data_IF_565850336314
#
_entry.id   IF_565850336314
#
_cell.length_a   1.000
_cell.length_b   1.000
_cell.length_c   1.000
_cell.angle_alpha   90.00
_cell.angle_beta   90.00
_cell.angle_gamma   90.00
#
_symmetry.space_group_name_H-M   'P 1'
#
loop_
_entity.id
_entity.type
_entity.pdbx_description
1 polymer ?
#
# COMPACT_ATOMS: atom_id res chain seq x y z
N UNK A 1 37.64 32.18 -61.58
CA UNK A 1 36.34 32.06 -61.60
C UNK A 1 35.49 31.03 -60.60
N UNK A 2 34.65 31.38 -60.15
CA UNK A 2 34.07 30.60 -59.08
C UNK A 2 34.40 30.54 -57.87
N UNK A 3 34.16 31.37 -56.95
CA UNK A 3 34.37 31.73 -55.61
C UNK A 3 32.99 31.05 -55.17
N UNK A 4 32.84 29.92 -54.03
CA UNK A 4 32.43 29.49 -53.53
C UNK A 4 31.96 30.03 -52.16
N UNK A 5 31.01 30.55 -51.84
CA UNK A 5 30.09 31.23 -50.30
C UNK A 5 30.64 30.18 -49.68
N UNK A 6 31.20 29.99 -48.81
CA UNK A 6 31.19 29.67 -47.18
C UNK A 6 30.37 30.00 -46.37
N UNK A 7 29.29 29.62 -45.99
CA UNK A 7 28.01 30.03 -45.26
C UNK A 7 28.31 29.32 -43.56
N UNK A 8 28.58 29.99 -42.85
CA UNK A 8 28.95 29.88 -41.40
C UNK A 8 27.55 29.71 -40.73
N UNK A 9 27.23 28.57 -40.33
CA UNK A 9 26.05 28.66 -39.85
C UNK A 9 26.43 27.94 -38.24
N UNK A 10 26.45 29.63 -37.53
CA UNK A 10 26.09 29.45 -36.09
C UNK A 10 25.28 29.22 -35.49
N UNK A 11 25.21 28.11 -34.96
CA UNK A 11 24.13 27.11 -34.19
C UNK A 11 24.30 27.54 -32.99
N UNK A 12 23.28 28.49 -32.53
CA UNK A 12 23.11 28.62 -30.88
C UNK A 12 22.62 27.62 -30.13
N UNK A 13 22.78 26.48 -30.01
CA UNK A 13 22.48 25.32 -28.64
C UNK A 13 22.13 26.83 -27.05
N UNK A 14 20.85 27.19 -27.49
CA UNK A 14 20.23 27.28 -26.25
C UNK A 14 20.04 25.89 -25.19
N UNK A 15 21.35 25.81 -24.61
CA UNK A 15 20.82 25.14 -23.35
C UNK A 15 19.36 25.52 -22.21
N UNK A 16 18.38 25.28 -22.87
CA UNK A 16 17.10 25.39 -21.82
C UNK A 16 17.66 25.12 -20.68
N UNK A 17 17.78 25.52 -19.68
CA UNK A 17 17.36 25.25 -17.87
C UNK A 17 16.15 25.13 -18.42
N UNK A 18 16.12 23.64 -18.15
CA UNK A 18 14.93 22.83 -17.58
C UNK A 18 14.43 23.29 -16.19
N UNK A 19 13.99 24.25 -15.81
CA UNK A 19 13.81 24.72 -14.47
C UNK A 19 12.95 23.98 -14.19
N UNK A 20 13.23 23.39 -13.33
CA UNK A 20 12.46 22.34 -12.76
C UNK A 20 10.99 22.87 -11.74
N UNK A 21 10.25 23.19 -12.30
CA UNK A 21 8.99 23.52 -12.10
C UNK A 21 8.67 22.43 -10.68
N UNK A 22 9.24 23.13 -9.04
CA UNK A 22 8.67 22.69 -8.04
C UNK A 22 7.22 22.35 -8.39
N UNK A 23 6.05 21.15 -8.47
CA UNK A 23 5.28 21.18 -8.84
C UNK A 23 4.68 21.09 -6.79
N UNK A 24 3.95 22.10 -6.63
CA UNK A 24 3.23 22.30 -5.70
C UNK A 24 2.02 21.48 -5.36
N UNK A 25 1.49 20.47 -4.91
CA UNK A 25 0.90 19.65 -4.54
C UNK A 25 -0.34 19.77 -3.81
N UNK A 26 -1.58 19.48 -3.80
CA UNK A 26 -2.56 19.61 -2.68
C UNK A 26 -2.99 18.14 -2.02
N UNK A 27 -3.61 18.02 -0.94
CA UNK A 27 -3.82 16.84 -0.37
C UNK A 27 -4.35 15.59 -1.45
N UNK A 28 -6.04 16.49 -2.02
CA UNK A 28 -6.15 15.48 -2.97
C UNK A 28 -5.56 15.31 -4.50
N UNK A 29 -4.50 16.18 -5.14
CA UNK A 29 -3.94 15.70 -5.96
C UNK A 29 -3.15 14.79 -5.58
N UNK A 30 -2.39 14.84 -4.51
CA UNK A 30 -1.30 13.96 -3.65
C UNK A 30 -1.75 12.55 -3.94
N UNK A 31 -2.79 12.39 -3.50
CA UNK A 31 -3.71 11.29 -3.49
C UNK A 31 -3.95 10.46 -4.50
N UNK A 32 -4.80 11.26 -5.47
CA UNK A 32 -4.53 11.02 -6.76
C UNK A 32 -3.34 10.39 -7.83
N UNK A 33 -2.25 11.29 -7.38
CA UNK A 33 -0.63 11.01 -8.29
C UNK A 33 -0.41 9.62 -7.82
N UNK A 34 -0.66 9.32 -6.00
CA UNK A 34 -0.42 7.83 -5.65
C UNK A 34 -1.50 6.94 -5.67
N UNK A 35 -2.13 7.49 -6.56
CA UNK A 35 -3.56 6.40 -7.05
C UNK A 35 -2.60 6.04 -9.06
N UNK A 36 -1.82 6.50 -9.28
CA UNK A 36 -1.59 6.38 -11.01
C UNK A 36 0.29 5.47 -10.44
N UNK A 37 0.66 6.14 -9.81
CA UNK A 37 2.14 6.55 -9.96
C UNK A 37 3.05 5.34 -8.49
N UNK A 38 2.14 5.30 -7.13
CA UNK A 38 2.53 4.35 -6.20
C UNK A 38 3.22 3.48 -7.11
N UNK A 39 4.48 2.93 -6.63
CA UNK A 39 5.52 1.51 -6.57
C UNK A 39 4.55 0.50 -5.95
N UNK A 40 3.86 0.72 -4.42
CA UNK A 40 3.52 -0.49 -4.29
C UNK A 40 2.40 -0.85 -4.80
N UNK A 41 1.49 -0.10 -4.81
CA UNK A 41 0.33 -0.14 -5.96
C UNK A 41 0.39 -1.19 -7.09
N UNK A 42 1.51 -0.66 -7.75
CA UNK A 42 1.68 -0.90 -8.88
C UNK A 42 2.43 -3.05 -8.86
N UNK A 43 2.64 -3.04 -7.66
CA UNK A 43 3.52 -4.34 -7.14
C UNK A 43 1.90 -5.24 -6.95
N UNK A 44 1.00 -4.68 -5.92
CA UNK A 44 -0.16 -5.34 -5.96
C UNK A 44 -1.05 -5.86 -7.02
N UNK A 45 -1.07 -4.67 -7.65
CA UNK A 45 -1.90 -5.18 -9.18
C UNK A 45 -1.42 -6.36 -9.76
N UNK A 46 0.13 -6.72 -9.98
CA UNK A 46 0.55 -7.86 -10.19
C UNK A 46 0.21 -9.13 -9.64
N UNK A 47 -0.36 -9.01 -7.85
CA UNK A 47 -0.88 -10.25 -7.25
C UNK A 47 -2.00 -10.70 -7.89
N UNK A 48 -2.99 -9.64 -9.17
CA UNK A 48 -4.16 -10.08 -9.45
C UNK A 48 -3.85 -10.69 -10.68
N UNK A 49 -2.83 -10.27 -11.61
CA UNK A 49 -2.35 -10.76 -13.14
C UNK A 49 -1.80 -12.77 -12.64
N UNK A 50 -1.21 -13.00 -11.26
CA UNK A 50 -0.98 -14.10 -11.05
C UNK A 50 -1.75 -14.58 -10.38
N UNK A 51 -3.07 -14.35 -10.04
CA UNK A 51 -4.21 -14.96 -9.31
C UNK A 51 -4.69 -15.46 -10.95
N UNK A 52 -4.90 -14.62 -11.84
CA UNK A 52 -5.98 -14.77 -13.35
C UNK A 52 -4.84 -16.03 -14.29
N UNK A 53 -3.82 -15.82 -13.78
CA UNK A 53 -2.95 -16.92 -14.52
C UNK A 53 -3.35 -18.23 -13.76
N UNK A 54 -3.36 -18.09 -12.52
CA UNK A 54 -3.73 -19.85 -11.94
C UNK A 54 -5.12 -20.13 -12.43
N UNK A 55 -6.30 -19.26 -12.42
CA UNK A 55 -7.45 -19.17 -13.15
C UNK A 55 -7.22 -19.65 -14.77
N UNK A 56 -6.54 -19.16 -15.16
CA UNK A 56 -6.04 -20.05 -16.60
C UNK A 56 -5.58 -21.78 -16.52
N UNK A 57 -4.55 -21.56 -15.47
CA UNK A 57 -4.10 -23.24 -15.11
C UNK A 57 -5.40 -24.06 -14.66
N UNK A 58 -6.02 -23.58 -13.79
CA UNK A 58 -7.21 -24.26 -13.21
C UNK A 58 -8.02 -25.00 -13.95
N UNK A 59 -8.35 -24.24 -15.19
CA UNK A 59 -9.52 -24.65 -16.75
C UNK A 59 -8.59 -25.46 -17.43
N UNK A 60 -7.46 -25.91 -16.83
CA UNK A 60 -6.55 -26.66 -18.51
C UNK A 60 -7.14 -28.26 -18.70
N UNK A 61 -7.10 -28.58 -19.13
CA UNK A 61 -7.75 -30.06 -19.34
C UNK A 61 -6.18 -31.06 -19.08
N UNK A 62 -5.98 -31.84 -18.41
CA UNK A 62 -4.65 -32.91 -18.17
C UNK A 62 -4.51 -33.41 -19.62
N UNK A 63 -3.00 -33.07 -20.42
CA UNK A 63 -2.84 -33.30 -21.02
C UNK A 63 -2.98 -34.75 -21.42
N UNK A 64 -2.88 -35.47 -22.58
CA UNK A 64 -2.87 -36.75 -23.26
C UNK A 64 -0.87 -36.90 -22.94
N UNK A 65 -1.34 -38.81 -22.12
CA UNK A 65 0.51 -38.74 -21.24
C UNK A 65 0.84 -40.13 -22.74
N UNK A 66 1.87 -40.10 -23.24
CA UNK A 66 2.33 -41.06 -23.96
C UNK A 66 3.58 -41.56 -23.17
N UNK A 67 3.19 -43.58 -23.23
CA UNK A 67 4.21 -44.13 -22.44
C UNK A 67 4.91 -44.86 -23.51
N UNK A 68 5.83 -45.36 -23.35
CA UNK A 68 6.78 -46.18 -24.02
C UNK A 68 7.75 -47.28 -23.02
N UNK A 69 7.19 -48.06 -22.80
CA UNK A 69 7.99 -49.25 -22.32
C UNK A 69 8.94 -50.23 -22.95
N UNK A 70 9.78 -50.06 -23.17
CA UNK A 70 10.86 -51.29 -23.70
C UNK A 70 11.49 -52.34 -22.89
N UNK A 71 11.38 -53.39 -23.05
CA UNK A 71 12.27 -54.24 -22.50
C UNK A 71 12.99 -54.81 -23.14
N UNK A 72 14.35 -55.16 -22.63
CA UNK A 72 15.38 -56.74 -23.39
C UNK A 72 15.41 -57.18 -22.57
N UNK A 73 15.90 -58.57 -23.23
CA UNK A 73 16.21 -59.65 -22.96
C UNK A 73 17.62 -59.60 -22.08
N UNK A 74 17.63 -59.88 -21.44
CA UNK A 74 19.36 -59.85 -21.10
C UNK A 74 19.89 -61.32 -20.40
N UNK A 75 18.99 -62.49 -20.67
CA UNK A 75 19.77 -63.66 -20.80
C UNK A 75 18.56 -64.30 -21.55
N UNK A 76 19.49 -65.01 -22.51
CA UNK A 76 18.67 -66.52 -23.19
C UNK A 76 17.91 -67.49 -21.81
N UNK A 77 16.77 -67.63 -21.97
CA UNK A 77 16.51 -68.99 -21.30
C UNK A 77 16.89 -70.56 -21.64
N UNK A 78 17.63 -71.86 -20.83
CA UNK A 78 17.41 -72.33 -21.50
C UNK A 78 16.99 -73.30 -21.59
N UNK A 79 17.01 -73.89 -23.17
CA UNK A 79 15.79 -73.86 -23.71
C UNK A 79 15.19 -74.73 -23.45
N UNK A 80 13.76 -74.74 -22.99
CA UNK A 80 12.87 -75.45 -22.43
C UNK A 80 11.92 -75.66 -23.58
N UNK A 81 12.42 -76.95 -24.38
CA UNK A 81 11.64 -77.66 -25.48
C UNK A 81 10.52 -78.15 -24.63
N UNK A 82 9.36 -77.86 -24.89
CA UNK A 82 8.08 -78.45 -24.54
C UNK A 82 7.93 -79.32 -25.77
N UNK A 83 7.96 -80.83 -25.10
CA UNK A 83 7.36 -81.69 -26.11
C UNK A 83 5.92 -81.72 -26.60
N UNK A 84 5.04 -81.25 -27.40
CA UNK A 84 4.03 -81.61 -27.94
C UNK A 84 3.80 -82.63 -28.29
N UNK A 85 2.90 -83.55 -28.45
CA UNK A 85 2.97 -84.85 -29.16
C UNK A 85 2.21 -84.72 -30.42
N UNK A 86 2.71 -85.34 -31.68
CA UNK A 86 2.05 -84.76 -32.35
C UNK A 86 2.84 -83.39 -33.58
N UNK A 87 3.70 -83.01 -33.24
CA UNK A 87 4.34 -81.55 -33.84
C UNK A 87 5.50 -81.77 -34.00
N UNK A 88 6.03 -82.73 -34.82
CA UNK A 88 7.55 -82.66 -35.40
C UNK A 88 8.09 -80.92 -35.83
N UNK A 89 8.74 -80.80 -34.97
CA UNK A 89 9.71 -79.58 -35.14
C UNK A 89 9.45 -77.84 -35.21
N UNK A 90 8.77 -77.98 -34.56
CA UNK A 90 8.18 -76.44 -33.97
C UNK A 90 9.21 -76.06 -33.31
N UNK A 91 10.17 -75.96 -33.39
CA UNK A 91 10.85 -74.43 -32.00
C UNK A 91 9.90 -73.25 -31.87
N UNK A 92 9.45 -73.03 -31.45
CA UNK A 92 8.80 -71.84 -30.81
C UNK A 92 9.41 -70.90 -29.85
N UNK A 93 11.03 -71.63 -30.70
CA UNK A 93 12.03 -69.96 -29.77
C UNK A 93 11.69 -68.91 -30.69
N UNK A 94 10.84 -68.18 -29.51
CA UNK A 94 10.48 -66.63 -30.41
C UNK A 94 11.86 -66.17 -29.70
N UNK A 95 12.55 -65.26 -30.93
CA UNK A 95 13.16 -64.72 -31.19
C UNK A 95 13.38 -63.30 -30.73
N UNK A 96 12.67 -62.88 -29.85
CA UNK A 96 11.93 -61.42 -29.88
C UNK A 96 13.20 -61.17 -28.98
N UNK A 97 14.25 -60.40 -29.21
CA UNK A 97 14.91 -59.74 -28.02
C UNK A 97 14.52 -58.53 -27.09
N UNK A 98 13.53 -57.97 -27.72
CA UNK A 98 12.75 -56.54 -27.64
C UNK A 98 11.18 -57.06 -27.29
N UNK A 99 10.40 -56.93 -26.37
CA UNK A 99 9.18 -55.88 -26.19
C UNK A 99 9.07 -54.41 -26.16
N UNK A 100 8.22 -54.09 -26.40
CA UNK A 100 8.24 -52.91 -26.31
C UNK A 100 6.29 -52.45 -26.35
N UNK A 101 5.84 -51.41 -25.60
CA UNK A 101 4.53 -51.17 -25.51
C UNK A 101 4.27 -49.89 -25.76
N UNK A 102 3.65 -49.19 -26.75
CA UNK A 102 3.07 -47.59 -26.73
C UNK A 102 1.85 -47.92 -26.38
N UNK A 103 1.79 -46.65 -25.27
CA UNK A 103 0.07 -46.53 -24.37
C UNK A 103 0.29 -44.62 -24.76
N UNK A 104 -1.06 -44.58 -24.90
CA UNK A 104 -1.57 -43.47 -24.95
C UNK A 104 -2.52 -43.13 -24.14
N UNK A 105 -2.45 -42.12 -22.58
CA UNK A 105 -3.62 -42.04 -21.55
C UNK A 105 -4.54 -40.72 -21.66
N UNK A 106 -4.99 -40.63 -20.98
CA UNK A 106 -5.93 -39.88 -20.91
C UNK A 106 -6.80 -39.38 -20.20
N UNK A 107 -6.84 -38.43 -18.73
CA UNK A 107 -7.64 -38.45 -18.06
C UNK A 107 -9.13 -38.10 -18.41
N UNK A 108 -9.91 -38.62 -17.67
CA UNK A 108 -11.30 -38.03 -17.69
C UNK A 108 -11.67 -37.31 -16.77
N UNK A 109 -12.23 -36.15 -16.38
CA UNK A 109 -13.42 -36.09 -15.26
C UNK A 109 -14.78 -35.96 -15.18
N UNK A 110 -14.50 -37.00 -14.40
CA UNK A 110 -16.15 -37.26 -14.66
C UNK A 110 -16.80 -37.19 -13.14
N UNK A 111 -16.18 -36.28 -12.32
CA UNK A 111 -16.47 -36.28 -11.31
C UNK A 111 -16.23 -34.53 -11.27
N UNK A 112 -16.19 -33.52 -12.33
CA UNK A 112 -15.91 -32.02 -12.42
C UNK A 112 -15.19 -30.91 -11.44
N UNK A 113 -13.67 -32.25 -11.55
CA UNK A 113 -12.83 -31.88 -10.40
C UNK A 113 -12.43 -30.41 -11.35
N UNK A 114 -11.66 -30.51 -12.63
CA UNK A 114 -11.66 -28.80 -13.28
C UNK A 114 -12.75 -27.81 -13.05
N UNK A 115 -14.11 -28.14 -12.77
CA UNK A 115 -15.37 -27.07 -12.68
C UNK A 115 -14.76 -26.60 -10.87
N UNK A 116 -14.51 -27.57 -9.75
CA UNK A 116 -13.93 -27.07 -8.55
C UNK A 116 -12.84 -25.91 -8.58
N UNK A 117 -11.81 -26.71 -9.21
CA UNK A 117 -10.79 -25.80 -9.14
C UNK A 117 -10.77 -24.75 -9.82
N UNK A 118 -11.74 -24.34 -11.21
CA UNK A 118 -12.14 -23.29 -11.32
C UNK A 118 -12.62 -22.65 -10.77
N UNK A 119 -13.63 -22.64 -10.04
CA UNK A 119 -14.47 -22.02 -9.18
C UNK A 119 -13.69 -21.53 -7.84
N UNK A 120 -12.66 -22.40 -7.84
CA UNK A 120 -12.00 -21.85 -6.27
C UNK A 120 -11.04 -21.04 -6.84
N UNK A 121 -10.32 -21.23 -7.83
CA UNK A 121 -9.17 -19.98 -8.82
C UNK A 121 -9.87 -18.77 -8.89
N UNK A 122 -11.48 -18.78 -9.15
CA UNK A 122 -12.00 -17.62 -9.02
C UNK A 122 -12.43 -16.98 -8.37
N UNK A 123 -13.04 -17.05 -7.12
CA UNK A 123 -12.74 -17.46 -5.70
C UNK A 123 -11.71 -16.50 -5.37
N UNK A 124 -9.94 -17.34 -5.30
CA UNK A 124 -8.67 -16.28 -5.36
C UNK A 124 -8.89 -15.16 -6.27
N UNK A 125 -9.50 -15.51 -7.05
CA UNK A 125 -9.08 -14.00 -8.50
C UNK A 125 -9.41 -12.84 -7.63
N UNK A 126 -10.89 -12.97 -7.17
CA UNK A 126 -11.98 -12.10 -6.45
C UNK A 126 -11.19 -11.62 -4.93
N UNK A 127 -10.50 -12.36 -4.18
CA UNK A 127 -10.12 -12.18 -3.30
C UNK A 127 -8.99 -11.29 -3.29
N UNK A 128 -8.05 -11.89 -4.56
CA UNK A 128 -6.82 -10.54 -4.78
C UNK A 128 -7.17 -9.06 -5.47
N UNK A 129 -8.61 -8.88 -6.10
CA UNK A 129 -8.81 -8.09 -6.40
C UNK A 129 -9.36 -7.41 -5.25
N UNK A 130 -9.68 -7.87 -4.11
CA UNK A 130 -10.21 -7.02 -2.64
C UNK A 130 -9.14 -6.38 -1.89
N UNK A 131 -8.47 -7.52 -2.10
CA UNK A 131 -6.80 -7.65 -1.49
C UNK A 131 -5.97 -5.65 -2.24
N UNK A 132 -6.05 -5.79 -3.14
CA UNK A 132 -5.49 -4.37 -3.98
C UNK A 132 -6.33 -3.58 -3.16
N UNK A 133 -7.40 -3.49 -3.32
CA UNK A 133 -8.82 -2.22 -2.84
C UNK A 133 -8.29 -1.95 -1.60
N UNK A 134 -7.93 -2.58 -0.62
CA UNK A 134 -7.82 -2.36 0.79
C UNK A 134 -5.99 -1.98 0.76
N UNK A 135 -5.19 -2.57 0.63
CA UNK A 135 -4.08 -2.02 0.02
C UNK A 135 -3.92 -0.73 -0.04
N UNK A 136 -4.39 -0.32 -1.50
CA UNK A 136 -5.10 0.88 -2.00
C UNK A 136 -5.83 1.73 -0.74
N UNK A 137 -6.38 1.62 0.08
CA UNK A 137 -6.61 2.81 1.09
C UNK A 137 -6.09 2.39 1.90
N UNK A 138 -4.97 1.74 2.24
CA UNK A 138 -3.92 1.34 3.60
C UNK A 138 -2.48 2.70 2.70
N UNK A 139 -2.78 2.31 1.82
CA UNK A 139 -1.47 3.50 0.81
C UNK A 139 -1.88 4.73 0.81
N UNK A 140 -3.35 5.11 0.53
CA UNK A 140 -3.73 6.61 0.31
C UNK A 140 -3.92 7.15 2.01
N UNK A 141 -3.72 6.26 2.92
CA UNK A 141 -3.72 6.80 4.14
C UNK A 141 -2.28 7.15 5.12
N UNK A 142 -1.82 6.00 4.76
CA UNK A 142 0.15 6.77 5.06
C UNK A 142 0.40 7.99 3.91
N UNK A 143 -0.16 8.27 2.92
CA UNK A 143 0.02 9.16 1.70
C UNK A 143 -0.12 10.57 2.33
N UNK A 144 -1.71 10.30 2.75
CA UNK A 144 -2.31 11.45 3.43
C UNK A 144 -1.42 11.44 4.87
N UNK A 145 -1.15 11.11 5.43
CA UNK A 145 -0.64 11.34 7.18
C UNK A 145 1.23 12.48 6.48
N UNK A 146 1.70 11.48 5.50
CA UNK A 146 3.20 11.81 5.02
C UNK A 146 2.75 13.48 4.67
N UNK A 147 1.61 13.64 3.78
CA UNK A 147 1.39 14.96 3.45
C UNK A 147 0.98 15.85 4.25
N UNK A 148 0.62 15.70 5.51
CA UNK A 148 0.09 16.29 6.78
C UNK A 148 1.35 16.46 7.45
N UNK A 149 2.60 15.71 7.61
CA UNK A 149 3.78 15.31 8.63
C UNK A 149 4.66 16.94 7.44
N UNK A 150 4.65 16.68 6.28
CA UNK A 150 5.55 17.10 5.56
C UNK A 150 4.70 18.75 5.32
N UNK A 151 3.48 18.96 5.44
CA UNK A 151 2.75 20.24 5.43
C UNK A 151 3.17 21.00 7.14
N UNK A 152 2.81 20.57 8.42
CA UNK A 152 3.08 20.50 9.31
C UNK A 152 4.64 21.20 9.62
N UNK A 153 6.00 20.11 9.43
CA UNK A 153 6.77 20.63 9.26
C UNK A 153 7.32 21.79 8.32
N UNK A 154 6.60 22.24 7.03
CA UNK A 154 6.47 23.78 6.19
C UNK A 154 6.23 24.57 7.26
N UNK A 155 5.17 24.29 8.18
CA UNK A 155 4.40 25.28 9.21
C UNK A 155 5.48 26.18 10.38
N UNK A 156 5.85 24.94 10.74
CA UNK A 156 6.73 25.30 11.86
C UNK A 156 8.26 25.64 11.37
N UNK A 157 8.64 25.21 10.40
CA UNK A 157 9.68 26.61 9.94
C UNK A 157 9.55 27.87 9.20
N UNK A 158 8.05 28.17 8.92
CA UNK A 158 7.82 29.32 8.55
C UNK A 158 7.47 30.26 10.26
N UNK A 159 7.07 29.21 11.05
CA UNK A 159 6.96 30.00 12.41
C UNK A 159 8.48 30.26 12.92
N UNK A 160 9.45 29.11 12.93
CA UNK A 160 10.44 29.69 13.15
C UNK A 160 11.31 30.84 12.99
N UNK A 161 11.51 31.22 11.16
CA UNK A 161 11.80 31.67 10.47
C UNK A 161 10.83 33.40 10.90
N UNK A 162 10.04 33.39 11.20
CA UNK A 162 9.26 34.56 11.44
C UNK A 162 9.35 34.85 13.39
N UNK A 163 9.61 33.79 14.25
CA UNK A 163 10.64 34.07 15.38
C UNK A 163 11.83 34.48 15.60
N UNK A 164 12.74 34.38 14.49
CA UNK A 164 14.09 34.58 14.41
C UNK A 164 14.01 36.36 13.94
N UNK A 165 13.20 36.67 12.83
CA UNK A 165 13.40 37.77 12.35
C UNK A 165 12.74 38.74 13.54
N UNK A 166 11.69 38.62 14.07
CA UNK A 166 11.57 39.71 15.48
C UNK A 166 12.58 39.50 16.04
N UNK A 167 13.22 38.58 16.47
CA UNK A 167 14.05 38.58 17.84
C UNK A 167 15.50 39.19 16.82
N UNK A 168 16.05 39.15 15.21
CA UNK A 168 17.03 39.67 15.24
C UNK A 168 16.83 41.26 14.54
N UNK A 169 15.32 41.71 14.37
CA UNK A 169 15.32 43.01 14.57
C UNK A 169 15.15 43.44 15.76
N UNK A 170 14.80 42.82 16.81
CA UNK A 170 14.95 43.26 18.73
C UNK A 170 16.52 43.36 18.48
N UNK A 171 17.42 42.27 18.25
CA UNK A 171 19.12 42.59 18.21
C UNK A 171 19.58 43.72 17.56
N UNK A 172 19.16 44.26 16.62
CA UNK A 172 19.72 45.47 15.45
C UNK A 172 18.87 46.77 16.96
N UNK A 173 17.58 46.97 17.06
CA UNK A 173 17.70 48.15 18.10
C UNK A 173 18.49 47.99 19.25
N UNK A 174 18.48 46.80 19.86
CA UNK A 174 19.50 46.79 21.64
C UNK A 174 20.67 47.48 20.97
N UNK A 175 21.93 47.01 20.14
CA UNK A 175 22.40 47.36 19.41
C UNK A 175 22.90 49.20 19.30
N UNK A 176 21.88 49.45 19.07
CA UNK A 176 21.67 51.10 18.95
C UNK A 176 21.34 51.54 20.31
N UNK A 177 20.58 50.81 20.96
CA UNK A 177 20.40 51.25 22.34
C UNK A 177 21.68 51.62 23.36
N UNK A 178 22.19 50.21 23.31
CA UNK A 178 23.82 50.10 23.58
C UNK A 178 25.23 51.44 23.68
N UNK A 179 25.04 51.91 22.37
CA UNK A 179 25.68 52.67 21.65
C UNK A 179 25.25 54.18 22.55
N UNK A 180 23.61 53.97 22.93
CA UNK A 180 23.10 55.13 23.55
C UNK A 180 22.92 55.09 24.96
N UNK A 181 23.33 54.45 25.75
CA UNK A 181 23.66 54.02 26.80
C UNK A 181 22.54 53.25 27.85
N UNK A 182 21.56 53.16 26.97
CA UNK A 182 20.21 52.92 27.28
C UNK A 182 20.08 51.67 27.68
N UNK A 183 21.15 50.50 27.37
CA UNK A 183 20.16 49.18 27.77
C UNK A 183 22.27 48.85 28.39
N UNK A 184 22.07 47.52 28.97
CA UNK A 184 23.52 47.24 29.03
C UNK A 184 24.35 46.00 28.16
N UNK A 185 25.27 45.54 28.30
CA UNK A 185 26.31 44.83 27.21
C UNK A 185 25.49 43.51 27.43
N UNK A 186 25.08 42.87 28.87
CA UNK A 186 24.42 41.88 28.98
C UNK A 186 23.02 41.51 27.97
N UNK A 187 22.12 42.38 28.27
CA UNK A 187 20.88 43.12 27.77
C UNK A 187 21.10 42.45 26.16
N UNK A 188 22.22 43.02 25.57
CA UNK A 188 22.71 42.55 24.03
C UNK A 188 23.15 41.37 23.91
N UNK A 189 24.13 40.48 24.65
CA UNK A 189 24.40 39.58 24.40
C UNK A 189 23.28 38.29 24.62
N UNK A 190 21.98 38.53 25.46
CA UNK A 190 20.97 37.86 25.97
C UNK A 190 19.92 37.88 24.67
N UNK A 191 19.86 39.09 24.07
CA UNK A 191 19.16 38.82 22.65
C UNK A 191 19.92 38.14 21.66
N UNK A 192 21.02 38.13 21.34
CA UNK A 192 21.92 37.77 20.56
C UNK A 192 21.91 36.25 20.45
N UNK A 193 21.94 35.59 22.14
CA UNK A 193 22.16 34.20 22.42
C UNK A 193 20.67 33.69 21.96
N UNK A 194 19.45 34.62 22.18
CA UNK A 194 18.20 33.70 21.74
C UNK A 194 18.13 33.66 20.02
N UNK A 195 18.37 34.89 19.29
CA UNK A 195 18.60 34.75 17.85
C UNK A 195 19.58 33.90 17.55
N UNK A 196 20.35 33.38 17.96
CA UNK A 196 21.27 32.31 17.77
C UNK A 196 20.60 30.88 18.00
N UNK A 197 20.07 30.46 18.91
CA UNK A 197 19.06 29.73 19.15
C UNK A 197 18.22 29.44 18.30
N UNK A 198 17.47 30.52 17.77
CA UNK A 198 16.41 30.44 16.68
C UNK A 198 17.06 30.07 15.34
N UNK A 199 18.46 30.44 14.90
CA UNK A 199 18.84 30.18 13.77
C UNK A 199 19.71 28.42 13.62
N UNK A 200 19.94 27.88 15.03
CA UNK A 200 19.65 26.65 14.66
C UNK A 200 18.84 25.82 14.51
N UNK A 201 17.83 26.20 15.63
CA UNK A 201 16.76 25.64 15.05
C UNK A 201 15.78 25.69 13.77
N UNK A 202 16.02 27.03 12.89
CA UNK A 202 15.61 27.08 11.70
C UNK A 202 16.22 25.92 10.70
N UNK A 203 17.53 26.03 11.25
CA UNK A 203 18.52 25.39 9.78
C UNK A 203 17.90 24.00 10.55
N UNK A 204 17.47 23.05 11.58
CA UNK A 204 17.45 21.52 12.11
C UNK A 204 16.02 21.64 11.02
N UNK A 205 14.73 22.64 11.02
CA UNK A 205 13.40 22.42 11.00
C UNK A 205 13.59 22.62 8.96
N UNK A 206 14.58 23.24 8.77
CA UNK A 206 14.59 23.24 7.11
C UNK A 206 15.08 21.57 6.73
N UNK A 207 15.85 20.83 7.40
CA UNK A 207 16.18 19.66 7.55
C UNK A 207 15.25 18.76 7.41
N UNK A 208 14.15 18.91 8.39
CA UNK A 208 12.87 18.43 9.12
C UNK A 208 12.21 18.31 7.46
N UNK A 209 11.91 19.36 7.03
CA UNK A 209 11.05 19.58 5.61
C UNK A 209 11.52 18.88 4.81
N UNK A 210 13.10 18.86 4.27
CA UNK A 210 13.60 17.93 3.52
C UNK A 210 13.36 16.57 3.47
N UNK A 211 13.61 16.40 4.78
CA UNK A 211 13.28 14.56 5.10
C UNK A 211 11.67 14.37 4.34
N UNK A 212 10.60 15.11 5.25
CA UNK A 212 9.45 15.21 4.96
C UNK A 212 8.87 14.59 3.75
N UNK A 213 9.50 15.96 2.64
CA UNK A 213 9.03 15.59 1.46
C UNK A 213 10.02 15.04 0.50
N UNK A 214 10.79 14.04 1.08
CA UNK A 214 11.49 13.18 -0.09
C UNK A 214 10.67 12.08 0.85
N UNK A 215 10.03 11.58 1.94
CA UNK A 215 9.27 10.63 2.25
C UNK A 215 8.08 10.76 1.69
N UNK A 216 7.62 11.66 1.44
CA UNK A 216 6.14 12.15 0.43
C UNK A 216 6.65 11.72 -0.77
N UNK A 217 7.64 12.26 -1.62
CA UNK A 217 7.86 11.51 -2.68
C UNK A 217 8.38 10.30 -2.97
N UNK A 218 8.60 9.30 -2.12
CA UNK A 218 8.53 8.05 -2.07
C UNK A 218 7.30 6.90 -2.20
N UNK A 219 6.59 7.62 -1.47
CA UNK A 219 5.25 7.07 -1.74
C UNK A 219 3.81 7.71 -2.64
N UNK A 220 4.38 8.65 -3.41
CA UNK A 220 3.98 9.40 -4.29
C UNK A 220 4.58 8.59 -5.90
N UNK A 221 5.58 7.71 -5.64
CA UNK A 221 6.37 7.20 -6.95
C UNK A 221 7.02 7.82 -7.76
N UNK A 222 7.28 9.82 -7.30
CA UNK A 222 7.46 10.88 -8.63
C UNK A 222 8.78 10.68 -8.34
N UNK A 223 9.99 11.17 -9.46
CA UNK A 223 11.33 11.12 -9.33
C UNK A 223 11.85 12.77 -8.87
N UNK A 224 10.46 13.70 -9.68
CA UNK A 224 11.20 14.51 -9.55
C UNK A 224 10.56 15.45 -8.21
N UNK A 225 11.74 16.68 -7.91
CA UNK A 225 11.38 17.45 -6.39
C UNK A 225 9.86 17.73 -6.17
N UNK A 226 9.32 17.39 -5.42
CA UNK A 226 7.89 17.64 -5.16
C UNK A 226 7.91 18.94 -4.02
N UNK A 227 6.81 19.73 -3.37
CA UNK A 227 7.01 20.54 -2.82
C UNK A 227 5.29 20.52 -2.57
N UNK A 228 4.69 20.74 -0.57
CA UNK A 228 3.05 20.77 -0.72
C UNK A 228 2.70 22.24 -0.96
N UNK A 229 2.16 21.83 -0.93
CA UNK A 229 0.44 23.60 -1.27
C UNK A 229 0.65 24.23 0.24
N UNK A 230 1.44 24.94 0.66
CA UNK A 230 1.22 25.98 2.19
C UNK A 230 -0.41 26.39 1.30
N UNK A 231 -0.87 26.67 0.53
CA UNK A 231 -1.59 27.31 -0.56
C UNK A 231 -3.35 26.51 0.02
N UNK A 232 -3.05 25.69 0.67
CA UNK A 232 -4.18 25.10 1.64
C UNK A 232 -4.32 25.93 2.79
N UNK A 233 -4.23 27.10 2.45
CA UNK A 233 -4.44 28.34 2.95
C UNK A 233 -4.55 28.74 4.26
N UNK A 234 -3.70 28.02 5.32
CA UNK A 234 -3.55 28.03 6.42
C UNK A 234 -2.64 28.74 7.21
N UNK A 235 -2.01 29.56 6.54
CA UNK A 235 -1.16 30.39 6.74
C UNK A 235 -1.42 32.12 6.50
N UNK A 236 -2.33 31.83 6.03
CA UNK A 236 -3.02 33.42 5.38
C UNK A 236 -3.47 34.31 6.19
N UNK A 237 -2.99 35.68 6.26
CA UNK A 237 -3.30 36.39 7.32
C UNK A 237 -5.14 36.52 7.32
N UNK A 238 -5.77 36.44 6.10
CA UNK A 238 -6.96 36.40 5.78
C UNK A 238 -7.61 35.23 6.24
N UNK A 239 -6.93 34.12 7.27
CA UNK A 239 -7.96 33.44 7.98
C UNK A 239 -9.01 33.16 8.98
N UNK A 240 -9.65 33.57 8.64
CA UNK A 240 -11.01 34.22 10.07
C UNK A 240 -11.44 32.79 10.35
N UNK A 241 -11.42 31.84 9.84
CA UNK A 241 -12.37 30.51 10.11
C UNK A 241 -11.08 29.32 9.40
N UNK A 242 -10.16 28.62 10.17
CA UNK A 242 -9.45 27.45 9.98
C UNK A 242 -10.17 26.38 9.57
N UNK A 243 -11.82 26.23 10.50
CA UNK A 243 -12.50 25.07 9.84
C UNK A 243 -13.38 24.88 8.97
N UNK A 244 -13.21 26.32 8.24
CA UNK A 244 -14.27 26.06 6.95
C UNK A 244 -13.77 25.49 5.46
N UNK A 245 -12.57 25.24 5.86
CA UNK A 245 -11.94 24.46 4.76
C UNK A 245 -12.19 22.76 4.96
N UNK A 246 -12.80 21.75 6.18
CA UNK A 246 -13.09 21.09 5.98
C UNK A 246 -14.67 20.99 5.91
N UNK A 247 -15.20 20.19 5.02
CA UNK A 247 -16.65 20.04 5.47
C UNK A 247 -16.90 19.13 6.29
N UNK A 248 -18.22 20.08 7.13
CA UNK A 248 -18.51 19.94 8.19
C UNK A 248 -19.13 18.07 8.76
N UNK A 249 -18.45 17.45 8.96
CA UNK A 249 -19.00 16.43 9.71
C UNK A 249 -20.47 16.40 10.05
N UNK A 250 -21.43 17.02 9.41
CA UNK A 250 -22.90 16.58 10.37
C UNK A 250 -23.55 15.06 10.28
N UNK A 251 -22.76 14.19 9.68
CA UNK A 251 -23.30 12.73 10.31
C UNK A 251 -22.82 12.34 11.75
N UNK A 252 -24.05 11.71 11.68
CA UNK A 252 -24.29 10.88 13.59
C UNK A 252 -23.12 9.89 13.19
N UNK A 253 -22.49 9.59 14.48
CA UNK A 253 -21.46 8.07 14.47
C UNK A 253 -22.31 6.84 13.63
N UNK A 254 -23.85 6.87 13.95
CA UNK A 254 -24.66 5.74 13.77
C UNK A 254 -24.55 6.06 12.49
N UNK A 255 -24.83 6.90 11.56
CA UNK A 255 -25.07 7.25 9.79
C UNK A 255 -23.30 6.93 9.37
N UNK A 256 -22.37 7.38 10.24
CA UNK A 256 -20.99 6.65 9.84
C UNK A 256 -20.67 5.22 9.82
N UNK A 257 -21.18 5.01 10.88
CA UNK A 257 -21.19 3.12 11.08
C UNK A 257 -21.67 2.29 9.89
N UNK A 258 -22.79 3.03 9.61
CA UNK A 258 -24.18 2.42 8.24
C UNK A 258 -22.83 2.68 7.26
N UNK A 259 -22.28 3.74 6.96
CA UNK A 259 -22.03 3.66 5.56
C UNK A 259 -19.89 3.14 6.01
N UNK A 260 -19.54 2.70 6.73
CA UNK A 260 -18.28 2.12 6.94
C UNK A 260 -18.44 0.48 6.71
N UNK A 261 -19.64 0.13 7.23
CA UNK A 261 -20.39 -1.34 6.68
C UNK A 261 -20.44 -1.62 5.53
N UNK A 262 -20.81 -0.34 4.66
CA UNK A 262 -20.60 -0.69 3.12
C UNK A 262 -19.58 -0.23 2.35
N UNK A 263 -18.67 0.77 2.59
CA UNK A 263 -17.73 1.32 2.12
C UNK A 263 -16.59 0.53 2.80
N UNK A 264 -16.29 0.07 3.18
CA UNK A 264 -14.68 0.03 3.57
C UNK A 264 -14.77 -1.27 2.86
N UNK A 265 -13.24 -1.59 2.83
CA UNK A 265 -13.04 -2.44 1.50
C UNK A 265 -12.22 -3.93 2.14
N UNK A 266 -11.66 -3.84 3.85
CA UNK A 266 -11.23 -5.05 4.68
C UNK A 266 -12.63 -5.67 4.91
N UNK A 267 -13.99 -5.24 4.57
CA UNK A 267 -15.17 -6.30 5.00
C UNK A 267 -14.70 -7.09 3.81
N UNK A 268 -15.13 -6.56 2.81
CA UNK A 268 -14.64 -7.54 1.41
C UNK A 268 -13.77 -8.17 1.21
N UNK A 269 -12.85 -8.10 1.75
CA UNK A 269 -11.71 -8.71 1.55
C UNK A 269 -12.06 -10.13 2.70
N UNK A 270 -12.18 -9.88 3.85
CA UNK A 270 -13.33 -10.96 4.96
C UNK A 270 -14.10 -11.61 4.61
N UNK A 271 -14.79 -11.13 3.46
CA UNK A 271 -15.71 -12.03 2.78
C UNK A 271 -15.47 -13.08 1.55
N UNK A 272 -14.53 -11.78 0.78
CA UNK A 272 -13.82 -12.64 -0.16
C UNK A 272 -12.46 -13.76 0.17
N UNK A 273 -12.47 -13.61 1.18
CA UNK A 273 -11.37 -14.98 2.07
C UNK A 273 -12.66 -15.80 2.76
N UNK A 274 -13.54 -15.62 3.13
CA UNK A 274 -14.44 -17.06 3.63
C UNK A 274 -15.22 -17.65 2.62
N UNK A 275 -15.18 -16.75 1.55
CA UNK A 275 -15.65 -17.60 0.32
C UNK A 275 -14.70 -18.15 -0.72
N UNK A 276 -13.94 -17.99 -0.70
CA UNK A 276 -12.55 -18.69 -1.27
C UNK A 276 -12.19 -20.17 -0.20
N UNK A 277 -12.39 -19.85 0.79
CA UNK A 277 -12.38 -21.04 1.75
C UNK A 277 -13.43 -21.80 2.22
N UNK A 278 -14.32 -21.36 1.43
CA UNK A 278 -15.80 -22.82 0.91
C UNK A 278 -15.36 -23.09 -0.12
N UNK A 279 -14.81 -22.33 -1.29
CA UNK A 279 -14.96 -23.35 -2.30
C UNK A 279 -13.69 -23.98 -2.37
N UNK A 280 -12.61 -23.89 -1.69
CA UNK A 280 -11.38 -25.13 -1.54
C UNK A 280 -12.05 -26.34 -0.22
N UNK A 281 -12.98 -26.30 0.33
CA UNK A 281 -13.41 -27.20 0.95
C UNK A 281 -14.73 -28.16 0.11
N UNK A 282 -15.58 -27.59 -1.07
CA UNK A 282 -15.81 -27.56 -1.74
C UNK A 282 -14.39 -28.80 -2.82
N UNK A 283 -13.84 -28.11 -3.61
CA UNK A 283 -12.33 -28.49 -4.02
C UNK A 283 -12.16 -29.78 -3.18
N UNK A 284 -11.93 -29.58 -2.24
CA UNK A 284 -10.79 -30.93 -1.48
C UNK A 284 -12.07 -31.65 -1.38
N UNK A 285 -13.16 -31.88 -1.49
CA UNK A 285 -14.01 -33.09 -1.31
C UNK A 285 -14.28 -33.28 -2.74
N UNK A 286 -14.16 -33.22 -3.74
CA UNK A 286 -13.93 -33.55 -4.95
C UNK A 286 -12.87 -33.78 -5.56
N UNK A 287 -11.81 -33.43 -4.78
CA UNK A 287 -10.48 -34.08 -5.22
C UNK A 287 -10.23 -35.69 -4.17
N UNK A 288 -11.27 -35.91 -3.03
CA UNK A 288 -11.28 -37.30 -3.16
C UNK A 288 -11.96 -38.05 -3.55
N UNK A 289 -12.72 -38.00 -4.88
CA UNK A 289 -12.76 -38.71 -5.54
C UNK A 289 -11.93 -39.16 -6.42
N UNK A 290 -12.39 -40.85 -6.88
CA UNK A 290 -11.31 -41.40 -8.32
C UNK A 290 -10.78 -40.76 -9.33
N UNK A 291 -9.66 -40.65 -9.59
CA UNK A 291 -9.07 -40.62 -10.79
C UNK A 291 -9.23 -41.67 -11.34
N UNK A 292 -9.79 -41.49 -12.88
CA UNK A 292 -10.05 -41.76 -13.54
C UNK A 292 -9.10 -41.89 -15.08
N UNK A 293 -8.99 -42.57 -15.81
CA UNK A 293 -7.64 -42.72 -16.76
C UNK A 293 -8.15 -43.78 -17.87
N UNK A 294 -8.18 -43.72 -19.16
CA UNK A 294 -8.44 -44.34 -19.84
C UNK A 294 -7.67 -44.62 -21.68
N UNK A 295 -7.31 -44.66 -21.69
CA UNK A 295 -5.86 -45.29 -23.10
C UNK A 295 -6.12 -46.32 -24.39
N UNK A 296 -5.53 -46.28 -25.51
CA UNK A 296 -5.02 -47.17 -26.37
C UNK A 296 -3.82 -47.85 -25.76
N UNK A 297 -3.61 -48.97 -26.05
CA UNK A 297 -1.90 -49.78 -26.16
C UNK A 297 -1.97 -50.63 -27.61
N UNK A 298 -0.99 -50.26 -27.69
CA UNK A 298 -0.16 -50.99 -28.58
C UNK A 298 0.52 -52.09 -28.11
N UNK A 299 0.73 -53.60 -27.85
CA UNK A 299 2.02 -54.31 -28.13
C UNK A 299 2.23 -55.30 -29.54
N UNK A 300 3.05 -55.28 -30.17
CA UNK A 300 3.37 -56.26 -31.29
C UNK A 300 4.08 -57.24 -30.56
N UNK A 301 3.93 -58.44 -30.00
CA UNK A 301 4.45 -59.72 -29.43
C UNK A 301 4.39 -60.76 -30.34
N UNK A 302 5.68 -61.52 -30.43
CA UNK A 302 5.82 -62.04 -31.30
C UNK A 302 5.36 -61.93 -32.72
N UNK A 303 5.72 -61.21 -33.42
CA UNK A 303 5.83 -60.87 -34.59
C UNK A 303 3.66 -60.37 -34.76
N UNK A 304 2.98 -60.76 -33.70
CA UNK A 304 1.46 -60.15 -33.45
C UNK A 304 1.18 -58.98 -33.11
N UNK A 305 0.27 -58.19 -33.86
CA UNK A 305 0.31 -56.88 -33.03
C UNK A 305 -1.05 -57.50 -32.34
N UNK A 306 -1.15 -56.57 -31.23
CA UNK A 306 -2.22 -56.60 -30.18
C UNK A 306 -2.41 -55.06 -29.88
N UNK A 307 -3.58 -54.51 -29.88
CA UNK A 307 -3.96 -53.69 -29.83
C UNK A 307 -5.25 -53.65 -29.07
N UNK A 308 -5.09 -52.71 -27.89
CA UNK A 308 -6.51 -52.53 -26.64
C UNK A 308 -6.66 -51.38 -26.21
N UNK A 309 -7.58 -51.59 -25.43
CA UNK A 309 -8.52 -50.48 -24.61
C UNK A 309 -7.80 -50.63 -23.11
N UNK A 310 -7.86 -49.32 -22.32
CA UNK A 310 -7.35 -49.90 -21.06
C UNK A 310 -8.13 -48.84 -20.28
N UNK A 311 -8.23 -48.84 -18.95
CA UNK A 311 -9.11 -48.63 -17.93
C UNK A 311 -8.33 -48.62 -16.81
N UNK A 312 -7.90 -47.82 -16.11
CA UNK A 312 -7.35 -47.48 -14.86
C UNK A 312 -7.95 -46.33 -13.80
N UNK A 313 -8.19 -47.28 -12.70
CA UNK A 313 -9.07 -46.18 -12.03
C UNK A 313 -8.44 -46.67 -10.62
N UNK A 314 -8.68 -45.54 -9.81
CA UNK A 314 -7.65 -45.18 -8.41
C UNK A 314 -8.27 -45.52 -7.49
N UNK A 315 -8.42 -46.35 -6.50
CA UNK A 315 -9.30 -46.70 -5.40
C UNK A 315 -9.18 -46.16 -3.89
N UNK A 316 -9.74 -45.01 -4.03
CA UNK A 316 -9.76 -44.43 -2.27
C UNK A 316 -10.14 -45.21 -1.16
N UNK A 317 -9.23 -46.24 -0.93
CA UNK A 317 -9.24 -47.63 0.18
C UNK A 317 -9.14 -46.47 1.69
N UNK A 318 -7.78 -45.87 1.56
CA UNK A 318 -7.17 -45.39 2.59
C UNK A 318 -6.76 -44.49 3.02
N UNK A 319 -6.39 -43.45 1.27
CA UNK A 319 -6.26 -42.09 1.66
C UNK A 319 -8.07 -41.54 0.90
N UNK A 320 -8.18 -40.88 1.40
CA UNK A 320 -9.34 -40.29 1.09
C UNK A 320 -9.41 -38.93 1.16
N UNK A 321 -8.44 -37.60 1.50
CA UNK A 321 -7.85 -36.68 1.17
C UNK A 321 -8.65 -36.32 2.58
N UNK A 322 -8.77 -37.29 3.51
CA UNK A 322 -9.47 -36.64 4.86
C UNK A 322 -8.53 -35.37 6.09
N UNK A 323 -7.34 -35.41 5.28
CA UNK A 323 -6.51 -34.47 6.09
C UNK A 323 -6.46 -33.33 5.43
N UNK A 324 -6.64 -32.62 4.44
CA UNK A 324 -7.06 -31.35 3.59
C UNK A 324 -8.37 -30.71 3.49
N UNK A 325 -9.28 -32.50 3.98
CA UNK A 325 -10.50 -31.82 4.17
C UNK A 325 -11.17 -31.23 5.28
N UNK A 326 -10.45 -31.98 6.56
CA UNK A 326 -10.42 -31.40 7.93
C UNK A 326 -9.80 -29.84 8.22
N UNK A 327 -8.72 -30.36 6.91
CA UNK A 327 -8.09 -28.42 7.22
C UNK A 327 -8.38 -27.69 6.62
N UNK A 328 -9.07 -27.79 5.01
CA UNK A 328 -10.35 -26.81 4.83
C UNK A 328 -11.32 -26.22 5.53
N UNK A 329 -12.21 -27.07 6.07
CA UNK A 329 -12.70 -26.32 7.43
C UNK A 329 -13.27 -26.12 8.19
N UNK A 330 -11.28 -25.97 8.86
CA UNK A 330 -11.00 -25.53 9.75
C UNK A 330 -10.30 -24.21 9.48
N UNK A 331 -10.11 -23.91 8.54
CA UNK A 331 -9.60 -22.48 7.87
C UNK A 331 -10.94 -22.16 7.09
N UNK A 332 -12.05 -22.44 6.64
CA UNK A 332 -13.11 -22.10 6.43
C UNK A 332 -13.55 -21.40 7.62
N UNK A 333 -13.85 -22.10 9.19
CA UNK A 333 -13.96 -21.52 10.12
C UNK A 333 -13.37 -20.69 10.76
N UNK A 334 -11.94 -20.57 10.74
CA UNK A 334 -11.21 -19.37 10.90
C UNK A 334 -11.79 -18.02 10.00
N UNK A 335 -12.21 -18.13 8.75
CA UNK A 335 -12.19 -16.87 8.40
C UNK A 335 -13.68 -16.52 8.46
N UNK A 336 -14.66 -17.55 8.87
CA UNK A 336 -15.49 -17.23 9.23
C UNK A 336 -15.47 -16.14 10.80
N UNK A 337 -14.55 -16.89 11.60
CA UNK A 337 -14.57 -15.80 12.99
C UNK A 337 -13.52 -14.83 12.58
N UNK A 338 -12.44 -14.57 11.50
CA UNK A 338 -11.95 -13.52 10.87
C UNK A 338 -13.30 -12.24 10.83
N UNK A 339 -14.04 -12.92 9.72
CA UNK A 339 -15.19 -11.47 9.13
C UNK A 339 -15.86 -11.22 10.59
N UNK A 340 -16.51 -11.71 11.69
CA UNK A 340 -16.68 -11.08 13.11
C UNK A 340 -15.78 -10.46 13.42
N UNK A 341 -14.96 -10.57 13.50
CA UNK A 341 -13.58 -9.75 14.27
C UNK A 341 -14.00 -8.63 13.60
N UNK A 342 -13.63 -8.49 12.44
CA UNK A 342 -13.50 -7.00 11.31
C UNK A 342 -14.77 -6.38 11.54
N UNK A 343 -16.36 -6.63 11.57
CA UNK A 343 -17.09 -6.31 11.85
C UNK A 343 -17.27 -5.83 13.05
N UNK A 344 -16.80 -6.54 14.21
CA UNK A 344 -16.36 -5.93 15.69
C UNK A 344 -15.66 -4.30 15.86
N UNK A 345 -14.25 -4.75 15.23
CA UNK A 345 -13.61 -3.49 15.12
C UNK A 345 -14.02 -2.43 14.64
N UNK A 346 -15.04 -2.49 13.25
CA UNK A 346 -15.24 -1.40 12.73
C UNK A 346 -16.14 -0.52 13.63
N UNK A 347 -16.69 -0.62 14.34
CA UNK A 347 -17.62 -0.14 15.22
C UNK A 347 -16.28 0.28 16.46
N UNK A 348 -15.46 0.00 16.71
CA UNK A 348 -14.94 0.59 18.02
C UNK A 348 -14.28 1.62 16.72
N UNK A 349 -13.28 1.24 16.02
CA UNK A 349 -12.56 1.98 14.93
C UNK A 349 -13.22 3.56 14.60
N UNK A 350 -14.31 3.44 13.96
CA UNK A 350 -15.27 4.80 13.56
C UNK A 350 -15.43 5.58 14.93
N UNK A 351 -16.03 5.07 16.34
CA UNK A 351 -16.54 5.60 17.15
C UNK A 351 -15.27 6.66 17.94
N UNK A 352 -13.90 5.70 18.21
CA UNK A 352 -12.69 6.76 18.39
C UNK A 352 -12.35 7.22 17.46
N UNK A 353 -12.40 7.08 15.96
CA UNK A 353 -12.05 8.08 15.08
C UNK A 353 -13.17 9.68 15.37
N UNK A 354 -14.54 8.92 15.22
CA UNK A 354 -15.10 10.32 15.32
C UNK A 354 -14.97 11.38 16.70
N UNK A 355 -15.07 10.77 18.05
CA UNK A 355 -14.83 10.90 18.97
C UNK A 355 -13.52 11.79 19.40
N UNK A 356 -12.45 11.25 18.38
CA UNK A 356 -11.02 12.34 18.69
C UNK A 356 -11.45 13.44 17.63
N UNK A 357 -12.08 13.37 16.40
CA UNK A 357 -12.42 14.49 15.58
C UNK A 357 -13.37 15.57 16.20
N UNK A 358 -14.41 15.11 16.89
CA UNK A 358 -15.10 16.09 17.37
C UNK A 358 -14.35 16.63 18.99
N UNK A 359 -13.36 16.36 19.47
CA UNK A 359 -12.49 16.61 20.68
C UNK A 359 -11.38 17.71 19.70
N UNK A 360 -10.56 16.91 18.57
CA UNK A 360 -9.57 18.01 18.24
C UNK A 360 -10.38 19.13 17.37
N UNK A 361 -11.61 19.22 17.02
CA UNK A 361 -12.55 20.29 16.85
C UNK A 361 -12.45 21.56 17.79
N UNK A 362 -12.82 20.99 18.94
CA UNK A 362 -13.63 22.09 20.19
C UNK A 362 -11.96 22.74 21.00
N UNK A 363 -11.16 22.25 20.49
CA UNK A 363 -9.46 22.05 20.84
C UNK A 363 -9.16 23.92 19.97
N UNK A 364 -9.33 23.11 18.88
CA UNK A 364 -9.18 24.56 17.71
C UNK A 364 -9.93 25.42 17.97
N UNK A 365 -10.87 25.55 18.67
CA UNK A 365 -12.12 26.65 18.61
C UNK A 365 -11.35 27.38 19.40
N UNK A 366 -11.00 26.93 20.86
CA UNK A 366 -9.82 27.39 21.95
C UNK A 366 -8.75 27.58 21.60
N UNK A 367 -8.45 27.20 20.36
CA UNK A 367 -7.04 28.09 20.51
C UNK A 367 -7.30 29.10 19.06
N UNK A 368 -7.89 29.52 18.93
CA UNK A 368 -8.05 30.81 17.85
C UNK A 368 -8.59 31.68 18.86
N UNK A 369 -8.79 31.61 19.79
CA UNK A 369 -9.16 33.19 20.56
C UNK A 369 -7.88 32.90 21.88
N UNK A 370 -6.91 31.65 22.19
CA UNK A 370 -5.93 32.00 22.93
C UNK A 370 -4.32 32.88 21.90
N UNK A 371 -4.63 32.06 20.55
CA UNK A 371 -3.89 32.84 19.83
C UNK A 371 -4.07 34.35 19.66
N UNK A 372 -5.29 35.05 19.37
CA UNK A 372 -5.56 36.11 19.23
C UNK A 372 -5.10 36.94 20.72
N UNK A 373 -5.08 36.41 21.47
CA UNK A 373 -4.77 37.11 23.18
C UNK A 373 -3.25 37.06 23.05
N UNK A 374 -2.97 36.19 22.74
CA UNK A 374 -0.64 35.97 22.70
C UNK A 374 -0.77 36.78 21.88
N UNK A 375 -1.01 37.22 20.82
CA UNK A 375 -0.80 38.26 19.51
C UNK A 375 -1.01 39.36 19.85
N UNK A 376 -1.83 39.78 20.60
CA UNK A 376 -2.09 41.07 21.96
C UNK A 376 -1.43 41.57 22.79
N UNK A 377 -1.19 40.62 23.48
CA UNK A 377 -0.17 40.60 24.63
C UNK A 377 1.52 40.98 23.91
N UNK A 378 1.81 40.66 23.09
CA UNK A 378 3.06 40.20 22.31
C UNK A 378 3.46 41.77 21.75
N UNK A 379 2.20 42.13 21.01
CA UNK A 379 2.23 43.53 20.89
C UNK A 379 2.21 44.50 22.34
N UNK A 380 1.72 44.86 23.04
CA UNK A 380 1.23 45.30 24.12
C UNK A 380 2.79 45.45 24.63
N UNK A 381 3.20 44.32 25.09
CA UNK A 381 4.59 44.06 25.60
C UNK A 381 5.48 44.85 24.68
N UNK A 382 5.54 44.68 23.85
CA UNK A 382 6.82 45.30 22.68
C UNK A 382 6.75 46.75 22.60
N UNK A 383 5.45 47.60 22.71
CA UNK A 383 5.30 48.70 22.36
C UNK A 383 5.44 49.03 24.22
N UNK A 384 5.03 48.51 25.06
CA UNK A 384 5.84 49.03 26.35
C UNK A 384 7.06 48.94 26.39
N UNK A 385 8.12 47.98 26.14
CA UNK A 385 9.45 48.09 26.06
C UNK A 385 10.47 48.89 25.09
N UNK A 386 9.28 49.53 24.18
CA UNK A 386 9.82 50.48 23.14
C UNK A 386 9.59 51.79 23.65
N UNK A 387 9.02 52.00 24.55
CA UNK A 387 8.48 53.31 25.38
C UNK A 387 9.93 53.26 26.45
N UNK A 388 10.44 52.10 27.06
CA UNK A 388 10.90 52.16 28.50
C UNK A 388 10.31 51.76 29.53
N UNK A 389 9.00 51.52 28.91
CA UNK A 389 7.79 51.21 30.78
C UNK A 389 7.70 49.65 30.82
N UNK A 390 8.72 48.58 30.29
CA UNK A 390 9.10 47.22 30.58
C UNK A 390 10.46 47.03 30.51
N UNK A 391 10.46 45.59 31.04
CA UNK A 391 12.02 45.18 31.19
C UNK A 391 11.82 44.88 29.53
N UNK A 392 13.63 44.14 29.05
CA UNK A 392 13.82 43.41 27.85
C UNK A 392 13.53 41.79 28.36
N UNK A 393 13.80 40.98 29.72
CA UNK A 393 13.12 40.00 30.49
C UNK A 393 11.45 39.89 30.16
N UNK A 394 10.34 40.38 30.38
CA UNK A 394 9.07 40.73 30.34
C UNK A 394 8.62 40.69 28.43
N UNK A 395 9.75 41.73 27.52
CA UNK A 395 9.76 41.44 26.34
C UNK A 395 9.89 39.74 25.70
N UNK A 396 10.73 39.17 26.31
CA UNK A 396 11.37 38.25 25.57
C UNK A 396 10.56 36.76 26.00
N UNK A 397 10.10 37.04 27.73
CA UNK A 397 8.83 36.04 27.98
C UNK A 397 7.77 35.81 27.26
N UNK A 398 7.36 37.30 26.60
CA UNK A 398 5.92 37.50 26.20
C UNK A 398 5.89 36.86 24.65
N UNK A 399 7.71 36.81 24.17
CA UNK A 399 8.08 36.77 22.58
C UNK A 399 8.20 34.80 22.85
N UNK A 400 8.54 34.45 23.94
CA UNK A 400 8.41 32.81 24.36
C UNK A 400 6.88 31.98 24.22
N UNK A 401 6.29 32.83 25.17
CA UNK A 401 4.72 32.48 25.41
C UNK A 401 3.91 32.45 24.35
N UNK A 402 4.73 33.46 23.18
CA UNK A 402 3.84 33.75 21.96
C UNK A 402 4.17 32.89 21.09
N UNK A 403 5.26 32.65 21.09
CA UNK A 403 5.96 31.33 20.31
C UNK A 403 5.36 29.87 20.63
N UNK A 404 4.91 29.92 22.02
CA UNK A 404 4.53 28.53 22.35
C UNK A 404 3.22 28.55 21.86
N UNK A 405 2.38 29.61 22.30
CA UNK A 405 0.95 29.54 21.76
C UNK A 405 0.92 29.23 20.23
N UNK A 406 1.99 29.95 19.43
CA UNK A 406 1.43 29.61 18.08
C UNK A 406 1.91 28.14 17.45
N UNK A 407 2.94 27.51 18.17
CA UNK A 407 3.35 25.97 18.13
C UNK A 407 2.36 24.72 18.21
N UNK A 408 1.02 25.55 19.97
CA UNK A 408 0.44 24.68 20.12
C UNK A 408 -0.90 24.63 19.39
N UNK A 409 -1.16 26.10 18.92
CA UNK A 409 -1.85 26.56 17.86
C UNK A 409 -1.82 25.35 16.35
N UNK A 410 -0.62 25.52 15.99
CA UNK A 410 -0.61 24.56 14.56
C UNK A 410 -0.74 23.02 14.80
N UNK A 411 -0.08 22.58 16.04
CA UNK A 411 -0.28 21.20 16.44
C UNK A 411 -1.92 20.80 16.27
N UNK A 412 -2.50 21.46 17.43
CA UNK A 412 -3.91 21.41 17.16
C UNK A 412 -4.69 21.00 16.12
N UNK A 413 -4.29 21.98 15.32
CA UNK A 413 -4.76 22.14 13.73
C UNK A 413 -3.79 20.77 12.74
N UNK A 414 -3.36 20.49 13.24
CA UNK A 414 -2.12 18.97 12.43
C UNK A 414 -3.12 17.68 12.78
N UNK A 415 -3.24 17.75 14.48
CA UNK A 415 -3.85 16.77 14.96
C UNK A 415 -4.96 16.97 14.62
N UNK A 416 -5.91 17.67 14.52
CA UNK A 416 -7.50 17.80 13.64
C UNK A 416 -7.59 17.01 12.23
N UNK A 417 -6.46 17.48 11.65
CA UNK A 417 -5.99 17.30 9.90
C UNK A 417 -6.30 15.17 9.91
N UNK A 418 -5.04 14.89 11.15
CA UNK A 418 -4.79 13.60 11.24
C UNK A 418 -6.35 12.91 11.83
N UNK A 419 -6.76 13.24 12.53
CA UNK A 419 -7.89 12.76 13.13
C UNK A 419 -9.27 12.87 11.85
N UNK A 420 -9.41 13.71 11.04
CA UNK A 420 -10.44 13.79 9.54
C UNK A 420 -9.90 12.74 8.93
N UNK A 421 -8.69 12.56 8.54
CA UNK A 421 -8.04 11.27 7.85
C UNK A 421 -8.18 10.22 8.66
N UNK A 422 -8.05 10.03 9.07
CA UNK A 422 -8.56 8.94 10.05
C UNK A 422 -10.03 8.85 10.46
N UNK A 423 -10.59 9.44 10.04
CA UNK A 423 -12.16 8.95 9.89
C UNK A 423 -13.05 8.93 8.66
N UNK A 424 -11.79 9.47 7.49
CA UNK A 424 -12.18 8.83 6.01
C UNK A 424 -11.58 7.63 5.94
N UNK A 425 -10.82 7.49 6.63
CA UNK A 425 -10.36 5.99 6.60
C UNK A 425 -11.08 5.03 7.56
N UNK A 426 -11.44 5.08 8.70
CA UNK A 426 -12.38 3.91 9.56
C UNK A 426 -13.80 3.78 8.86
N UNK A 427 -14.16 5.16 8.11
CA UNK A 427 -15.49 5.06 6.98
C UNK A 427 -15.06 4.61 5.74
N UNK A 428 -13.89 4.10 5.23
CA UNK A 428 -13.96 3.89 4.44
C UNK A 428 -13.86 4.97 2.92
N UNK A 429 -14.05 6.08 3.71
CA UNK A 429 -14.32 7.31 2.55
C UNK A 429 -13.45 7.48 1.78
N UNK A 430 -12.20 7.25 2.33
CA UNK A 430 -10.94 7.76 1.85
C UNK A 430 -10.69 7.22 0.45
N UNK A 431 -11.20 5.95 -0.13
CA UNK A 431 -11.32 5.84 -1.54
C UNK A 431 -12.13 6.58 -2.65
N UNK A 432 -12.59 7.79 -2.09
CA UNK A 432 -13.75 8.38 -2.87
C UNK A 432 -13.09 9.75 -2.30
N UNK A 433 -12.21 10.13 -2.03
CA UNK A 433 -11.25 11.57 -1.71
C UNK A 433 -10.66 11.50 -2.90
#
# INVERSE_FOLDING_TARGET
MNLRKLTLYLGCMGAGFMASAQTTLTLRQTLQQVRENSPALRVERLNVNAAQADQVTANLRPNPVLNNQTLFQLAQPAGVSVPMPGAEGVSVLNRQRRQFWLQATKEFDIHNKRLYRNRFAEASTNLAVQSVAETERGILFDAANRYLDAWYARVQLALLQRAKANVDTLVQLNKVRLKNLVITETDLTRTQLISDQYDIQTRTAQQDVRNRLNELRLVVGVADSINVALNDSIISPAFTNPLSLYPTITASADSLLRIAATSRTDVRVAEANLETARRNVDLQQVLAKPRNEAGLIWNPQNAVPYAGVFLTLELPVYSRNQGEIQKSRVLQEQAGQATKLVQARIRSEVETAYQSFATSRQNIDRYVGIRRDADRVLASVRYAYLRGATTLIDLLQAQTSWFDTQTAYYQALYTHRQNYVRLLYATGQINTY
#
